data_IF_153663041853
#
_entry.id   IF_153663041853
#
_cell.length_a   1.000
_cell.length_b   1.000
_cell.length_c   1.000
_cell.angle_alpha   90.00
_cell.angle_beta   90.00
_cell.angle_gamma   90.00
#
_symmetry.space_group_name_H-M   'P 1'
#
loop_
_entity.id
_entity.type
_entity.pdbx_description
1 polymer ?
#
# COMPACT_ATOMS: atom_id res chain seq x y z
N UNK A 1 -80.96 11.19 9.53
CA UNK A 1 -80.22 10.81 10.89
C UNK A 1 -78.95 11.38 10.89
N UNK A 2 -78.28 12.08 11.53
CA UNK A 2 -76.81 12.83 11.54
C UNK A 2 -76.19 11.62 11.75
N UNK A 3 -76.26 10.69 12.89
CA UNK A 3 -75.75 9.37 13.39
C UNK A 3 -74.73 8.53 12.49
N UNK A 4 -75.19 8.45 11.13
CA UNK A 4 -75.02 7.16 10.13
C UNK A 4 -74.08 8.28 9.22
N UNK A 5 -74.07 9.97 9.23
CA UNK A 5 -72.71 10.37 8.30
C UNK A 5 -72.04 10.48 9.32
N UNK A 6 -71.62 10.28 10.29
CA UNK A 6 -70.50 10.47 11.34
C UNK A 6 -70.52 9.26 11.50
N UNK A 7 -70.82 8.40 11.55
CA UNK A 7 -70.14 6.79 11.59
C UNK A 7 -69.70 6.82 10.23
N UNK A 8 -69.80 6.46 9.01
CA UNK A 8 -69.74 6.72 7.73
C UNK A 8 -68.10 7.55 7.67
N UNK A 9 -68.22 8.46 8.23
CA UNK A 9 -66.88 9.22 8.15
C UNK A 9 -66.07 8.88 8.55
N UNK A 10 -66.48 8.62 9.95
CA UNK A 10 -65.42 8.16 11.17
C UNK A 10 -65.18 6.44 10.25
N UNK A 11 -65.42 5.44 9.62
CA UNK A 11 -64.97 4.45 9.09
C UNK A 11 -64.00 5.09 8.23
N UNK A 12 -64.77 5.97 7.35
CA UNK A 12 -63.32 6.29 6.09
C UNK A 12 -62.44 6.83 6.35
N UNK A 13 -62.43 7.73 7.65
CA UNK A 13 -61.00 8.13 8.18
C UNK A 13 -60.29 6.73 8.80
N UNK A 14 -60.72 5.94 9.54
CA UNK A 14 -60.10 4.73 10.15
C UNK A 14 -59.41 3.62 8.95
N UNK A 15 -60.12 3.45 8.21
CA UNK A 15 -59.69 2.71 6.78
C UNK A 15 -58.55 3.44 6.00
N UNK A 16 -58.69 5.05 5.56
CA UNK A 16 -57.59 5.73 5.09
C UNK A 16 -56.47 5.52 6.28
N UNK A 17 -56.81 5.97 7.10
CA UNK A 17 -55.36 5.52 8.06
C UNK A 17 -54.85 4.30 8.32
N UNK A 18 -55.04 2.83 8.39
CA UNK A 18 -55.30 1.70 8.25
C UNK A 18 -54.38 1.98 7.23
N UNK A 19 -54.78 2.10 5.99
CA UNK A 19 -53.96 2.04 4.54
C UNK A 19 -52.63 2.64 4.46
N UNK A 20 -52.40 3.58 5.28
CA UNK A 20 -51.16 4.73 5.20
C UNK A 20 -50.43 4.05 6.48
N UNK A 21 -50.91 3.60 7.28
CA UNK A 21 -50.22 2.94 8.27
C UNK A 21 -49.48 1.83 7.73
N UNK A 22 -50.14 1.00 7.03
CA UNK A 22 -49.65 -0.31 6.39
C UNK A 22 -48.42 -0.08 5.52
N UNK A 23 -49.11 1.20 4.73
CA UNK A 23 -47.98 1.54 3.41
C UNK A 23 -46.11 1.87 4.40
N UNK A 24 -46.46 2.75 5.19
CA UNK A 24 -45.29 3.02 5.89
C UNK A 24 -44.49 1.58 6.77
N UNK A 25 -45.56 0.66 7.48
CA UNK A 25 -44.91 -0.66 7.79
C UNK A 25 -44.37 -0.80 6.76
N UNK A 26 -44.33 -1.20 5.68
CA UNK A 26 -43.42 -2.09 4.61
C UNK A 26 -42.58 -0.84 3.54
N UNK A 27 -42.24 0.48 4.33
CA UNK A 27 -41.25 1.00 3.99
C UNK A 27 -39.94 0.65 4.55
N UNK A 28 -38.62 -0.23 3.26
CA UNK A 28 -37.50 -0.50 3.89
C UNK A 28 -36.43 0.21 3.85
N UNK A 29 -36.73 1.68 3.74
CA UNK A 29 -35.40 2.53 3.99
C UNK A 29 -36.02 3.38 5.28
N UNK A 30 -36.79 2.80 6.12
CA UNK A 30 -36.68 3.16 7.28
C UNK A 30 -36.21 2.28 8.36
N UNK A 31 -36.28 3.07 9.55
CA UNK A 31 -36.15 2.45 10.76
C UNK A 31 -37.25 1.92 11.63
N UNK A 32 -37.50 0.92 12.29
CA UNK A 32 -39.00 1.33 13.36
C UNK A 32 -38.96 2.34 13.65
N UNK A 33 -38.07 3.30 14.11
CA UNK A 33 -38.59 4.37 15.17
C UNK A 33 -39.45 5.88 14.26
N UNK A 34 -38.25 5.59 13.19
CA UNK A 34 -38.72 6.49 11.85
C UNK A 34 -40.34 6.04 11.36
N UNK A 35 -40.91 4.91 11.45
CA UNK A 35 -42.06 4.38 10.82
C UNK A 35 -43.06 4.54 12.06
N UNK A 36 -42.45 3.94 13.34
CA UNK A 36 -43.97 4.68 14.49
C UNK A 36 -43.55 6.19 14.35
N UNK A 37 -42.84 6.96 14.39
CA UNK A 37 -43.08 8.58 14.00
C UNK A 37 -43.98 8.80 12.98
N UNK A 38 -43.92 8.28 11.83
CA UNK A 38 -45.06 8.51 10.53
C UNK A 38 -46.11 8.00 11.37
N UNK A 39 -46.18 6.73 11.55
CA UNK A 39 -48.00 6.16 12.46
C UNK A 39 -48.47 7.12 13.16
N UNK A 40 -47.68 7.38 13.86
CA UNK A 40 -48.15 8.31 15.32
C UNK A 40 -49.16 10.17 14.47
N UNK A 41 -47.58 10.47 13.47
CA UNK A 41 -48.63 11.39 12.92
C UNK A 41 -50.01 11.28 12.27
N UNK A 42 -49.70 9.70 10.99
CA UNK A 42 -51.09 9.38 11.00
C UNK A 42 -52.00 9.11 11.74
N UNK A 43 -52.29 8.53 13.11
CA UNK A 43 -52.76 8.42 13.82
C UNK A 43 -53.63 9.76 14.49
N UNK A 44 -52.42 10.48 15.36
CA UNK A 44 -52.98 11.39 15.64
C UNK A 44 -53.82 12.82 14.98
N UNK A 45 -53.53 12.99 13.31
CA UNK A 45 -54.63 13.63 12.40
C UNK A 45 -55.98 12.93 12.50
N UNK A 46 -56.01 11.74 11.64
CA UNK A 46 -57.21 10.66 12.38
C UNK A 46 -58.00 11.17 13.95
N UNK A 47 -57.13 11.09 14.73
CA UNK A 47 -57.96 11.55 15.74
C UNK A 47 -58.44 12.56 15.89
N UNK A 48 -57.53 14.21 15.71
CA UNK A 48 -57.71 15.34 15.77
C UNK A 48 -59.85 15.09 15.01
N UNK A 49 -59.72 14.85 13.82
CA UNK A 49 -61.02 14.46 12.65
C UNK A 49 -62.01 13.86 13.60
N UNK A 50 -61.67 13.20 13.92
CA UNK A 50 -62.58 12.36 14.56
C UNK A 50 -63.41 13.10 15.67
N UNK A 51 -62.27 13.47 16.65
CA UNK A 51 -62.96 14.55 17.50
C UNK A 51 -63.70 15.71 17.51
N UNK A 52 -63.32 16.64 15.99
CA UNK A 52 -64.03 17.32 15.49
C UNK A 52 -65.65 16.76 14.64
N UNK A 53 -65.69 15.29 13.95
CA UNK A 53 -66.65 14.97 13.89
C UNK A 53 -67.86 15.13 15.06
N UNK A 54 -67.26 14.22 15.98
CA UNK A 54 -67.90 14.09 17.33
C UNK A 54 -68.85 15.13 17.58
N UNK A 55 -68.17 16.60 17.66
CA UNK A 55 -68.61 17.49 18.23
C UNK A 55 -69.62 19.20 17.03
N UNK A 56 -69.33 18.06 15.62
CA UNK A 56 -70.04 19.06 14.85
C UNK A 56 -72.23 18.54 14.82
N UNK A 57 -72.25 19.67 14.56
CA UNK A 57 -73.95 19.61 14.64
C UNK A 57 -74.44 19.69 13.62
N UNK A 58 -73.82 19.54 12.09
CA UNK A 58 -74.06 19.69 10.61
C UNK A 58 -73.64 19.02 10.13
N UNK A 59 -74.04 18.13 9.23
CA UNK A 59 -73.62 17.37 7.91
C UNK A 59 -72.28 17.94 7.61
N UNK A 60 -72.25 19.43 6.90
CA UNK A 60 -71.14 19.98 6.41
C UNK A 60 -69.87 19.72 7.35
N UNK A 61 -70.00 20.31 8.35
CA UNK A 61 -68.89 20.04 9.65
C UNK A 61 -68.36 18.66 9.41
N UNK A 62 -69.26 17.92 9.25
CA UNK A 62 -68.59 16.27 9.37
C UNK A 62 -67.98 16.15 7.99
N UNK A 63 -68.85 16.75 7.26
CA UNK A 63 -67.85 16.26 5.12
C UNK A 63 -66.42 17.46 5.25
N UNK A 64 -66.49 18.73 5.98
CA UNK A 64 -65.44 18.97 5.99
C UNK A 64 -64.31 18.68 6.87
N UNK A 65 -64.49 18.23 8.06
CA UNK A 65 -63.95 17.67 8.86
C UNK A 65 -62.69 16.23 8.60
N UNK A 66 -64.11 15.57 7.96
CA UNK A 66 -63.29 14.36 6.66
C UNK A 66 -62.28 14.62 5.71
N UNK A 67 -62.88 15.40 4.73
CA UNK A 67 -62.58 15.68 3.58
C UNK A 67 -60.76 16.67 3.81
N UNK A 68 -60.74 16.83 5.13
CA UNK A 68 -59.21 17.67 5.47
C UNK A 68 -58.55 16.43 5.80
N UNK A 69 -58.88 15.67 6.86
CA UNK A 69 -58.11 14.41 7.16
C UNK A 69 -57.46 13.79 6.16
N UNK A 70 -58.40 13.31 5.01
CA UNK A 70 -58.43 12.05 4.40
C UNK A 70 -57.48 12.95 3.19
N UNK A 71 -57.06 13.95 2.76
CA UNK A 71 -56.24 14.78 2.65
C UNK A 71 -54.90 14.87 2.71
N UNK A 72 -55.05 15.75 4.42
CA UNK A 72 -53.90 15.12 4.90
C UNK A 72 -53.25 14.16 4.95
N UNK A 73 -54.08 12.98 5.49
CA UNK A 73 -53.45 11.68 5.37
C UNK A 73 -52.88 10.96 3.80
N UNK A 74 -53.69 11.08 2.37
CA UNK A 74 -53.32 10.94 1.16
C UNK A 74 -52.32 11.52 1.19
N UNK A 75 -51.83 13.20 1.13
CA UNK A 75 -50.37 13.93 0.64
C UNK A 75 -49.70 13.25 1.79
N UNK A 76 -49.65 13.16 3.19
CA UNK A 76 -48.33 13.03 3.98
C UNK A 76 -47.64 11.84 3.36
N UNK A 77 -46.18 12.34 2.81
CA UNK A 77 -44.84 11.39 2.61
C UNK A 77 -43.72 11.87 3.64
N UNK A 78 -44.23 10.29 4.50
CA UNK A 78 -42.87 10.63 5.48
C UNK A 78 -41.65 10.74 5.07
N UNK A 79 -40.35 11.60 5.46
CA UNK A 79 -39.01 11.51 5.18
C UNK A 79 -38.16 10.37 6.14
N UNK A 80 -37.38 9.70 5.68
CA UNK A 80 -36.73 8.85 6.24
C UNK A 80 -35.24 8.79 6.05
N UNK A 81 -34.55 9.44 6.58
CA UNK A 81 -33.41 9.78 6.76
C UNK A 81 -32.17 8.95 7.88
N UNK A 82 -32.48 8.07 8.77
CA UNK A 82 -31.36 6.96 9.57
C UNK A 82 -30.46 7.01 8.71
N UNK A 83 -31.25 5.26 7.85
CA UNK A 83 -29.74 4.38 7.10
C UNK A 83 -29.15 5.31 5.86
N UNK A 84 -29.87 6.58 5.15
CA UNK A 84 -29.38 7.29 4.28
C UNK A 84 -28.28 8.01 4.72
N UNK A 85 -28.43 8.62 5.77
CA UNK A 85 -27.45 9.64 6.86
C UNK A 85 -25.82 8.93 7.14
N UNK A 86 -26.35 7.57 7.90
CA UNK A 86 -25.36 6.90 7.68
C UNK A 86 -24.76 6.73 6.66
N UNK A 87 -25.08 5.92 5.59
CA UNK A 87 -24.54 5.79 4.21
C UNK A 87 -23.31 6.86 4.17
N UNK A 88 -24.08 7.98 3.83
CA UNK A 88 -23.48 9.38 3.39
C UNK A 88 -22.13 9.43 4.39
N UNK A 89 -22.04 9.22 5.62
CA UNK A 89 -21.22 9.26 6.57
C UNK A 89 -19.58 9.01 6.48
N UNK A 90 -20.52 7.10 5.70
CA UNK A 90 -19.47 6.21 5.01
C UNK A 90 -18.91 6.88 4.37
N UNK A 91 -19.16 7.22 3.23
CA UNK A 91 -18.85 7.93 2.43
C UNK A 91 -17.78 9.16 2.62
N UNK A 92 -17.95 9.61 3.63
CA UNK A 92 -17.12 11.04 4.15
C UNK A 92 -16.08 9.69 4.51
N UNK A 93 -16.08 9.29 5.68
CA UNK A 93 -14.90 7.86 6.03
C UNK A 93 -13.84 7.55 5.08
N UNK A 94 -15.05 6.85 4.02
CA UNK A 94 -13.88 6.10 2.80
C UNK A 94 -13.30 7.35 2.16
N UNK A 95 -13.97 8.46 1.46
CA UNK A 95 -12.95 9.49 1.11
C UNK A 95 -11.98 9.69 1.68
N UNK A 96 -12.34 10.30 3.43
CA UNK A 96 -10.86 10.36 4.12
C UNK A 96 -9.80 9.32 4.19
N UNK A 97 -9.76 8.00 4.54
CA UNK A 97 -9.30 6.79 4.44
C UNK A 97 -8.59 6.78 3.01
N UNK A 98 -9.11 6.40 1.96
CA UNK A 98 -8.40 6.30 0.54
C UNK A 98 -7.40 7.80 0.34
N UNK A 99 -7.70 9.15 1.00
CA UNK A 99 -6.62 9.83 0.23
C UNK A 99 -5.40 9.56 1.31
N UNK A 100 -6.05 9.38 2.85
CA UNK A 100 -4.48 9.08 3.98
C UNK A 100 -3.71 7.60 2.74
N UNK A 101 -4.20 6.29 2.08
CA UNK A 101 -4.10 5.19 1.47
C UNK A 101 -3.21 6.14 0.56
N UNK A 102 -3.72 7.08 -0.16
CA UNK A 102 -2.49 7.66 -1.41
C UNK A 102 -1.24 8.50 -1.11
N UNK A 103 -1.22 8.98 0.49
CA UNK A 103 -0.26 9.79 1.35
C UNK A 103 0.64 8.61 1.83
N UNK A 104 0.79 7.21 1.70
CA UNK A 104 1.46 6.55 2.58
C UNK A 104 2.58 6.55 1.84
N UNK A 105 3.84 7.27 2.62
CA UNK A 105 5.48 6.98 1.79
C UNK A 105 6.22 5.57 1.34
N UNK A 106 6.40 5.45 0.24
CA UNK A 106 6.83 4.17 0.04
C UNK A 106 5.89 3.57 -0.74
N UNK A 107 4.63 2.93 -0.76
CA UNK A 107 3.51 2.35 -1.13
C UNK A 107 3.85 3.02 -2.68
N UNK A 108 3.35 1.77 -3.54
CA UNK A 108 3.60 1.79 -4.94
C UNK A 108 2.08 2.21 -4.94
N UNK A 109 1.50 2.46 -6.40
CA UNK A 109 0.66 2.31 -6.24
C UNK A 109 -0.15 0.80 -6.32
N UNK A 110 -0.08 0.02 -6.63
CA UNK A 110 -0.22 -1.65 -6.59
C UNK A 110 -0.75 -2.07 -5.62
N UNK A 111 0.30 -1.52 -4.57
CA UNK A 111 -0.11 -1.57 -2.66
C UNK A 111 -1.21 -0.94 -2.35
N UNK A 112 -1.68 0.67 -2.81
CA UNK A 112 -2.68 1.31 -2.01
C UNK A 112 -3.59 1.03 -2.85
N UNK A 113 -3.84 0.59 -4.05
CA UNK A 113 -5.07 -0.13 -4.74
C UNK A 113 -5.70 -1.16 -4.24
N UNK A 114 -4.76 -1.68 -3.67
CA UNK A 114 -5.33 -3.32 -2.80
C UNK A 114 -6.04 -2.64 -1.57
N UNK A 115 -5.06 -1.74 -1.30
CA UNK A 115 -6.28 -1.00 0.26
C UNK A 115 -7.42 -0.46 -0.33
N UNK A 116 -7.35 0.12 -0.85
CA UNK A 116 -8.55 0.67 -1.86
C UNK A 116 -9.62 -0.56 -1.78
N UNK A 117 -9.55 -1.03 -2.55
CA UNK A 117 -10.30 -2.23 -2.61
C UNK A 117 -10.93 -2.97 -1.69
N UNK A 118 -10.58 -2.91 -0.15
CA UNK A 118 -10.56 -3.40 0.77
C UNK A 118 -11.62 -2.73 1.43
N UNK A 119 -11.19 -1.64 1.39
CA UNK A 119 -12.23 -0.17 2.29
C UNK A 119 -13.59 -0.05 1.25
N UNK A 120 -13.47 -0.06 -0.03
CA UNK A 120 -14.74 -0.40 -0.95
C UNK A 120 -15.59 -1.43 -0.64
N UNK A 121 -14.67 -2.36 -0.90
CA UNK A 121 -16.01 -4.19 -0.25
C UNK A 121 -16.18 -3.78 1.05
N UNK A 122 -15.44 -3.18 1.88
CA UNK A 122 -15.98 -2.68 3.22
C UNK A 122 -17.48 -2.05 2.90
N UNK A 123 -17.12 -0.91 1.96
CA UNK A 123 -18.46 -0.01 2.09
C UNK A 123 -19.47 -0.60 1.78
N UNK A 124 -19.36 -1.37 0.40
CA UNK A 124 -20.40 -2.50 -0.32
C UNK A 124 -21.26 -3.12 0.48
N UNK A 125 -20.59 -3.94 1.69
CA UNK A 125 -21.59 -4.62 2.21
C UNK A 125 -21.84 -4.25 3.29
N UNK A 126 -21.45 -2.83 3.81
CA UNK A 126 -22.27 -2.67 5.31
C UNK A 126 -23.54 -1.20 4.20
N UNK A 127 -22.85 -1.21 3.38
CA UNK A 127 -24.46 -0.64 3.20
C UNK A 127 -25.64 -1.74 2.53
N UNK A 128 -25.45 -2.70 2.71
CA UNK A 128 -26.44 -3.87 2.35
C UNK A 128 -26.79 -4.11 4.23
N UNK A 129 -26.08 -4.17 5.06
CA UNK A 129 -26.40 -4.37 6.31
C UNK A 129 -27.01 -3.24 6.88
N UNK A 130 -26.59 -2.24 6.74
CA UNK A 130 -27.58 -1.08 7.08
C UNK A 130 -28.97 -1.10 6.34
N UNK A 131 -29.13 -1.01 5.26
CA UNK A 131 -30.33 -1.42 4.20
C UNK A 131 -31.41 -2.22 4.92
N UNK A 132 -30.96 -3.51 5.59
CA UNK A 132 -31.31 -4.22 6.51
C UNK A 132 -31.76 -4.36 7.97
N UNK A 133 -30.84 -3.31 8.70
CA UNK A 133 -31.03 -2.91 9.91
C UNK A 133 -32.74 -2.37 10.18
N UNK A 134 -33.27 -2.89 11.21
CA UNK A 134 -34.14 -2.55 11.83
C UNK A 134 -35.03 -1.75 12.65
N UNK A 135 -33.65 -1.05 13.29
CA UNK A 135 -33.61 0.56 14.22
C UNK A 135 -32.32 1.19 14.05
N UNK A 136 -32.90 2.18 14.43
CA UNK A 136 -31.88 2.82 14.46
C UNK A 136 -30.35 2.69 15.21
N UNK A 137 -30.57 1.74 16.56
CA UNK A 137 -29.57 1.70 17.25
C UNK A 137 -28.80 0.25 16.25
N UNK A 138 -29.21 -0.56 15.67
CA UNK A 138 -28.84 -1.85 14.92
C UNK A 138 -27.93 -0.58 13.60
N UNK A 139 -28.54 0.70 13.27
CA UNK A 139 -27.84 1.44 12.18
C UNK A 139 -26.37 1.73 12.72
N UNK A 140 -26.78 2.61 13.88
CA UNK A 140 -25.53 3.13 14.55
C UNK A 140 -24.27 1.92 14.82
N UNK A 141 -24.64 0.96 15.17
CA UNK A 141 -23.94 -0.28 15.94
C UNK A 141 -23.27 -0.60 14.38
N UNK A 142 -23.67 -0.64 13.43
CA UNK A 142 -23.08 -1.12 12.16
C UNK A 142 -22.31 0.20 11.23
N UNK A 143 -22.76 1.23 11.48
CA UNK A 143 -21.92 2.62 11.18
C UNK A 143 -20.25 2.30 12.16
N UNK A 144 -20.24 2.57 13.52
CA UNK A 144 -19.04 2.72 14.14
C UNK A 144 -18.24 1.85 13.93
N UNK A 145 -18.91 0.24 13.77
CA UNK A 145 -18.05 -0.59 13.70
C UNK A 145 -17.32 -0.68 12.56
N UNK A 146 -17.75 -0.70 11.54
CA UNK A 146 -17.58 -0.35 10.16
C UNK A 146 -16.82 0.97 10.13
N UNK A 147 -16.53 2.26 10.58
CA UNK A 147 -16.26 2.89 10.71
C UNK A 147 -14.89 3.24 11.02
N UNK A 148 -15.02 2.15 12.19
CA UNK A 148 -13.52 1.57 13.20
C UNK A 148 -12.82 1.08 12.07
N UNK A 149 -13.11 -0.21 11.20
CA UNK A 149 -12.38 -1.15 11.01
C UNK A 149 -11.76 -0.53 9.23
N UNK A 150 -12.45 0.58 8.91
CA UNK A 150 -11.96 1.56 7.47
C UNK A 150 -10.74 2.04 7.73
N UNK A 151 -10.77 2.83 9.19
CA UNK A 151 -10.03 3.47 9.70
C UNK A 151 -8.57 2.88 10.08
N UNK A 152 -8.33 1.16 10.17
CA UNK A 152 -7.24 0.48 10.49
C UNK A 152 -6.86 -0.14 8.95
N UNK A 153 -7.02 -0.35 8.03
CA UNK A 153 -6.69 -0.13 6.42
C UNK A 153 -5.91 0.59 6.39
N UNK A 154 -4.49 0.17 6.18
CA UNK A 154 -3.10 0.58 5.49
C UNK A 154 -2.54 0.00 4.09
N UNK A 155 -2.08 0.30 3.39
CA UNK A 155 -1.16 -0.58 2.40
C UNK A 155 0.14 -1.14 3.09
N UNK A 156 0.47 -1.99 2.84
CA UNK A 156 1.22 -3.42 2.77
C UNK A 156 2.21 -2.86 2.00
N UNK A 157 3.07 -1.95 2.70
CA UNK A 157 4.66 -1.30 1.91
C UNK A 157 5.68 -2.26 2.25
N UNK A 158 5.68 -2.94 0.79
CA UNK A 158 6.64 -4.12 0.80
C UNK A 158 7.73 -4.28 -0.52
N UNK A 159 6.37 -3.83 -1.53
CA UNK A 159 7.83 -4.24 -2.82
C UNK A 159 9.22 -3.50 -3.02
N UNK A 160 8.89 -2.13 -2.38
CA UNK A 160 9.90 -1.15 -2.35
C UNK A 160 11.53 -1.64 -1.42
N UNK A 161 11.04 -1.99 -0.70
CA UNK A 161 11.78 -2.12 0.85
C UNK A 161 12.25 -3.51 0.71
N UNK A 162 11.64 -4.84 0.15
CA UNK A 162 12.31 -5.79 -0.22
C UNK A 162 13.05 -5.62 -1.38
N UNK A 163 12.57 -4.94 -2.56
CA UNK A 163 13.78 -5.08 -3.54
C UNK A 163 15.46 -4.31 -2.52
N UNK A 164 15.10 -2.93 -2.26
CA UNK A 164 16.21 -2.51 -1.47
C UNK A 164 17.40 -3.61 -0.48
N UNK A 165 16.86 -4.54 0.19
CA UNK A 165 16.96 -5.22 1.15
C UNK A 165 17.82 -6.42 0.34
N UNK A 166 17.05 -6.81 -0.87
CA UNK A 166 17.93 -8.23 -1.86
C UNK A 166 19.50 -6.96 -2.20
N UNK A 167 19.24 -6.30 -2.81
CA UNK A 167 20.37 -5.31 -3.79
C UNK A 167 21.42 -4.96 -2.81
N UNK A 168 20.91 -4.18 -1.57
CA UNK A 168 21.92 -4.35 -0.26
C UNK A 168 22.93 -5.35 0.07
N UNK A 169 22.10 -6.68 0.27
CA UNK A 169 22.56 -7.73 0.84
C UNK A 169 23.86 -8.29 -0.15
N UNK A 170 23.34 -7.75 -1.39
CA UNK A 170 24.41 -8.49 -3.09
C UNK A 170 24.85 -7.62 -2.76
N UNK A 171 25.17 -5.79 -2.67
CA UNK A 171 26.40 -5.40 -2.70
C UNK A 171 27.18 -5.68 -1.42
N UNK A 172 26.75 -6.12 -0.60
CA UNK A 172 27.81 -6.05 0.81
C UNK A 172 28.32 -7.33 0.64
N UNK A 173 27.71 -8.25 -0.41
CA UNK A 173 28.27 -9.60 -0.31
C UNK A 173 29.74 -9.37 -0.95
N UNK A 174 29.04 -8.50 -2.51
CA UNK A 174 29.96 -8.12 -3.14
C UNK A 174 31.45 -7.54 -2.74
N UNK A 175 30.99 -6.70 -1.50
CA UNK A 175 32.16 -5.35 -0.86
C UNK A 175 33.40 -6.55 -0.50
N UNK A 176 32.74 -7.61 0.56
CA UNK A 176 33.50 -8.34 1.05
C UNK A 176 33.73 -9.24 0.66
N UNK A 177 33.70 -9.34 -0.25
CA UNK A 177 34.24 -10.39 -1.15
C UNK A 177 35.76 -9.91 -2.15
N UNK A 178 35.52 -8.47 -2.40
CA UNK A 178 36.49 -7.72 -2.69
C UNK A 178 37.59 -7.26 -1.59
N UNK A 179 37.18 -6.88 -0.30
CA UNK A 179 37.66 -7.29 0.38
C UNK A 179 38.49 -8.32 0.85
N UNK A 180 38.50 -9.14 0.70
CA UNK A 180 39.10 -10.66 1.24
C UNK A 180 39.52 -10.80 -0.31
N UNK A 181 39.83 -10.41 -1.50
CA UNK A 181 41.02 -10.47 -3.11
C UNK A 181 42.41 -10.45 -2.92
N UNK A 182 43.35 -11.49 -2.40
CA UNK A 182 44.10 -11.60 -2.59
C UNK A 182 45.24 -11.01 -3.87
N UNK A 183 46.18 -9.99 -4.06
CA UNK A 183 47.02 -10.14 -4.87
C UNK A 183 46.44 -8.60 -5.17
N UNK A 184 45.71 -7.75 -4.54
CA UNK A 184 45.28 -6.83 -5.07
C UNK A 184 45.80 -5.73 -4.24
N UNK A 185 46.14 -4.03 -4.91
CA UNK A 185 46.14 -3.44 -4.46
C UNK A 185 45.15 -2.50 -3.93
N UNK A 186 45.80 -1.40 -3.11
CA UNK A 186 44.18 -0.58 -2.68
C UNK A 186 43.81 0.48 -3.47
N UNK A 187 43.84 0.73 -4.56
CA UNK A 187 43.78 1.37 -5.87
C UNK A 187 42.54 0.56 -6.71
N UNK A 188 42.97 -0.37 -6.69
CA UNK A 188 42.19 -1.75 -7.44
C UNK A 188 41.03 -1.83 -6.69
N UNK A 189 40.70 -2.31 -5.53
CA UNK A 189 39.95 -2.90 -4.62
C UNK A 189 38.97 -1.47 -4.12
N UNK A 190 39.82 -0.22 -4.29
CA UNK A 190 38.53 0.97 -3.74
C UNK A 190 37.87 0.87 -5.12
N UNK A 191 38.30 1.23 -5.97
CA UNK A 191 37.36 1.09 -7.48
C UNK A 191 36.57 0.34 -7.48
N UNK A 192 36.69 -0.73 -7.17
CA UNK A 192 35.85 -1.93 -7.46
C UNK A 192 34.43 -1.84 -6.43
N UNK A 193 35.15 -1.52 -5.32
CA UNK A 193 34.13 -1.12 -4.33
C UNK A 193 33.12 0.34 -4.38
N UNK A 194 33.66 1.35 -4.89
CA UNK A 194 33.21 2.29 -5.31
C UNK A 194 32.07 1.97 -7.17
N UNK A 195 32.45 1.36 -7.65
CA UNK A 195 31.88 0.86 -8.52
C UNK A 195 30.79 0.07 -8.06
N UNK A 196 30.95 -0.81 -6.86
CA UNK A 196 29.30 -1.31 -6.48
C UNK A 196 28.60 -0.28 -5.44
N UNK A 197 28.90 0.58 -4.94
CA UNK A 197 28.54 1.29 -4.64
C UNK A 197 27.55 2.49 -5.67
N UNK A 198 28.50 3.21 -6.17
CA UNK A 198 27.85 4.09 -7.30
C UNK A 198 26.74 3.14 -7.86
N UNK A 199 26.91 2.08 -8.24
CA UNK A 199 26.13 1.24 -9.02
C UNK A 199 24.51 0.94 -8.21
N UNK A 200 24.86 0.71 -6.75
CA UNK A 200 23.71 0.18 -5.86
C UNK A 200 23.14 1.51 -5.57
N UNK A 201 23.55 2.38 -5.46
CA UNK A 201 23.14 3.90 -5.31
C UNK A 201 22.41 4.63 -6.20
N UNK A 202 22.89 4.11 -7.93
CA UNK A 202 22.04 4.49 -8.63
C UNK A 202 20.47 3.38 -8.88
N UNK A 203 20.52 2.60 -8.18
CA UNK A 203 19.39 1.36 -8.82
C UNK A 203 18.48 1.69 -7.96
N UNK A 204 19.03 1.99 -6.11
CA UNK A 204 18.08 2.55 -5.36
C UNK A 204 17.39 3.83 -5.55
N UNK A 205 17.94 4.71 -6.58
CA UNK A 205 17.96 5.95 -6.63
C UNK A 205 16.31 6.01 -7.79
N UNK A 206 16.42 4.93 -8.37
CA UNK A 206 15.49 4.20 -9.62
C UNK A 206 14.38 3.94 -8.83
N UNK A 207 14.42 2.94 -8.23
CA UNK A 207 13.06 2.04 -7.37
C UNK A 207 12.62 3.16 -6.55
N UNK A 208 13.53 3.91 -5.62
CA UNK A 208 12.57 4.85 -5.10
C UNK A 208 11.88 5.93 -5.77
N UNK A 209 12.07 5.88 -7.13
CA UNK A 209 10.77 7.14 -8.37
C UNK A 209 10.13 6.12 -8.88
N UNK A 210 10.07 4.86 -8.67
CA UNK A 210 9.24 3.95 -9.09
C UNK A 210 7.66 3.72 -8.61
N UNK A 211 6.18 4.10 -9.37
CA UNK A 211 5.34 3.74 -8.85
C UNK A 211 4.51 2.76 -8.65
N UNK A 212 4.92 1.88 -9.79
CA UNK A 212 4.29 0.50 -9.90
C UNK A 212 5.36 -0.72 -9.42
N UNK A 213 4.67 -1.79 -8.57
CA UNK A 213 5.03 -2.99 -8.39
C UNK A 213 5.92 -3.71 -9.34
N UNK A 214 5.64 -3.28 -10.47
CA UNK A 214 5.76 -4.44 -11.88
C UNK A 214 7.59 -3.71 -12.25
N UNK A 215 7.64 -1.96 -11.80
CA UNK A 215 8.56 -1.58 -11.92
C UNK A 215 9.85 -1.42 -11.22
N UNK A 216 9.49 -1.15 -10.29
CA UNK A 216 10.29 -2.09 -8.90
C UNK A 216 10.96 -3.11 -8.96
N UNK A 217 10.21 -4.19 -9.69
CA UNK A 217 10.56 -5.57 -9.84
C UNK A 217 11.46 -5.54 -11.25
N UNK A 218 11.26 -4.60 -11.91
CA UNK A 218 12.26 -4.39 -13.31
C UNK A 218 13.28 -3.95 -13.11
N UNK A 219 13.55 -2.88 -11.69
CA UNK A 219 14.71 -1.84 -11.71
C UNK A 219 15.21 -3.10 -10.49
N UNK A 220 14.71 -4.12 -9.83
CA UNK A 220 15.14 -5.00 -9.18
C UNK A 220 16.78 -5.91 -9.95
N UNK A 221 15.72 -6.12 -11.09
CA UNK A 221 16.47 -7.53 -11.98
C UNK A 221 17.87 -6.76 -12.67
N UNK A 222 17.37 -5.60 -13.15
CA UNK A 222 18.51 -4.74 -13.64
C UNK A 222 19.59 -4.42 -12.70
N UNK A 223 19.42 -4.13 -11.67
CA UNK A 223 20.23 -3.93 -10.64
C UNK A 223 21.47 -5.19 -9.71
N UNK A 224 20.32 -6.05 -9.89
CA UNK A 224 20.91 -7.60 -9.68
C UNK A 224 21.90 -7.99 -10.57
N UNK A 225 21.48 -8.16 -11.91
CA UNK A 225 22.58 -8.31 -13.11
C UNK A 225 23.99 -7.38 -12.96
N UNK A 226 23.24 -5.70 -13.10
CA UNK A 226 24.44 -5.16 -13.19
C UNK A 226 25.46 -5.39 -12.27
N UNK A 227 24.95 -5.42 -10.61
CA UNK A 227 26.05 -5.56 -9.65
C UNK A 227 26.74 -6.92 -9.82
N UNK A 228 26.32 -8.33 -10.30
CA UNK A 228 26.57 -9.33 -10.13
C UNK A 228 27.70 -9.30 -11.60
N UNK A 229 27.88 -8.39 -12.55
CA UNK A 229 28.91 -8.08 -13.60
C UNK A 229 29.96 -7.33 -12.81
N UNK A 230 30.23 -6.64 -12.22
CA UNK A 230 31.05 -5.94 -11.35
C UNK A 230 32.27 -6.70 -10.64
N UNK A 231 32.83 -7.21 -11.19
CA UNK A 231 34.59 -7.51 -11.74
C UNK A 231 35.88 -6.84 -10.46
N UNK A 232 36.71 -7.31 -9.30
CA UNK A 232 37.82 -6.67 -9.34
C UNK A 232 39.16 -7.18 -10.06
N UNK A 233 39.45 -6.23 -10.80
CA UNK A 233 40.85 -6.62 -11.83
C UNK A 233 41.98 -6.67 -11.17
N UNK A 234 42.40 -7.65 -10.51
CA UNK A 234 43.80 -8.02 -10.32
C UNK A 234 44.88 -7.82 -10.87
N UNK A 235 45.54 -6.72 -11.85
CA UNK A 235 46.58 -6.69 -12.72
C UNK A 235 47.72 -6.35 -12.16
N UNK A 236 48.02 -5.58 -11.15
CA UNK A 236 48.91 -4.64 -10.84
C UNK A 236 50.11 -5.38 -10.49
N UNK A 237 50.01 -6.21 -9.19
CA UNK A 237 50.93 -7.71 -8.54
C UNK A 237 51.40 -8.52 -8.99
N UNK A 238 50.06 -8.72 -10.25
CA UNK A 238 50.78 -10.28 -11.38
C UNK A 238 51.54 -9.42 -12.78
N UNK A 239 51.53 -8.09 -13.00
CA UNK A 239 52.07 -7.60 -14.38
C UNK A 239 53.22 -7.66 -13.48
N UNK A 240 53.89 -6.77 -12.45
CA UNK A 240 54.75 -6.86 -11.74
C UNK A 240 55.67 -7.78 -11.49
N UNK A 241 55.13 -9.04 -10.87
CA UNK A 241 55.78 -10.76 -10.71
C UNK A 241 56.55 -10.85 -12.40
N UNK A 242 55.50 -11.21 -14.00
CA UNK A 242 55.56 -11.27 -14.93
C UNK A 242 56.69 -10.29 -15.36
N UNK A 243 56.61 -9.18 -15.26
CA UNK A 243 57.88 -8.38 -15.60
C UNK A 243 59.31 -8.26 -15.05
N UNK A 244 59.45 -8.85 -14.09
CA UNK A 244 60.60 -9.43 -12.87
C UNK A 244 60.97 -10.63 -13.24
N UNK A 245 60.15 -11.85 -13.44
CA UNK A 245 60.33 -13.08 -14.19
C UNK A 245 61.02 -12.98 -15.74
N UNK A 246 60.56 -11.71 -16.01
CA UNK A 246 61.00 -12.12 -17.66
C UNK A 246 62.51 -11.81 -17.61
N UNK A 247 62.44 -10.61 -16.75
CA UNK A 247 63.99 -9.76 -16.60
C UNK A 247 64.83 -10.49 -16.08
N UNK A 248 64.41 -12.06 -15.27
CA UNK A 248 65.27 -12.57 -14.61
C UNK A 248 65.52 -13.90 -15.96
N UNK A 249 64.78 -13.91 -16.46
CA UNK A 249 64.97 -15.04 -17.37
C UNK A 249 66.10 -14.76 -18.24
N UNK A 250 65.61 -13.31 -18.84
CA UNK A 250 66.71 -12.70 -19.98
C UNK A 250 68.25 -12.49 -18.97
N UNK A 251 68.25 -12.40 -17.56
CA UNK A 251 69.46 -12.17 -16.94
C UNK A 251 70.17 -13.70 -17.03
N UNK A 252 69.35 -14.85 -16.62
CA UNK A 252 70.23 -16.17 -16.32
C UNK A 252 70.78 -16.85 -17.77
N UNK A 253 69.94 -16.15 -19.07
CA UNK A 253 70.20 -17.18 -20.34
C UNK A 253 71.60 -15.77 -20.41
N UNK A 254 71.72 -14.62 -20.45
CA UNK A 254 73.40 -14.25 -20.32
C UNK A 254 74.10 -14.29 -19.67
N UNK A 255 74.29 -15.16 -18.41
CA UNK A 255 74.98 -15.82 -17.34
C UNK A 255 75.61 -17.19 -18.03
N UNK A 256 74.38 -18.06 -18.29
CA UNK A 256 74.50 -19.53 -19.21
C UNK A 256 75.26 -19.18 -20.39
N UNK A 257 75.19 -18.11 -21.33
CA UNK A 257 76.22 -17.12 -21.92
C UNK A 257 77.63 -16.80 -21.94
N UNK A 258 77.85 -16.62 -21.17
CA UNK A 258 78.75 -15.72 -20.81
C UNK A 258 80.46 -16.60 -20.79
N UNK A 259 81.10 -15.98 -22.14
CA UNK A 259 82.47 -17.28 -22.54
C UNK A 259 83.47 -16.75 -21.56
N UNK A 260 84.30 -17.42 -21.02
CA UNK A 260 85.21 -17.99 -20.44
C UNK A 260 84.81 -17.73 -19.14
N UNK A 261 83.80 -18.05 -18.77
CA UNK A 261 83.11 -18.01 -16.78
C UNK A 261 83.12 -19.41 -16.91
N UNK A 262 83.71 -20.03 -15.66
CA UNK A 262 83.37 -21.44 -14.40
C UNK A 262 82.39 -21.46 -14.19
N UNK A 263 81.44 -22.54 -14.20
CA UNK A 263 80.38 -23.32 -13.61
C UNK A 263 80.27 -22.58 -12.40
N UNK A 264 81.25 -22.73 -11.60
CA UNK A 264 80.99 -22.19 -10.37
C UNK A 264 80.66 -20.71 -10.16
N UNK A 265 81.41 -20.28 -11.09
CA UNK A 265 80.77 -18.45 -11.44
C UNK A 265 79.44 -18.11 -11.49
N UNK A 266 79.18 -19.02 -12.86
CA UNK A 266 78.06 -19.13 -13.45
C UNK A 266 76.60 -19.39 -11.91
N UNK A 267 76.84 -20.10 -11.57
CA UNK A 267 76.04 -20.92 -10.57
C UNK A 267 75.98 -19.58 -9.44
N UNK A 268 77.11 -18.66 -8.43
CA UNK A 268 77.48 -17.68 -8.07
C UNK A 268 76.66 -16.55 -8.75
N UNK A 269 76.62 -16.32 -9.61
CA UNK A 269 75.84 -15.21 -10.37
C UNK A 269 74.39 -15.87 -10.37
N UNK A 270 73.77 -17.10 -10.86
CA UNK A 270 72.61 -17.47 -10.50
C UNK A 270 71.73 -17.17 -9.04
N UNK A 271 72.30 -17.79 -8.58
CA UNK A 271 72.35 -17.55 -6.94
C UNK A 271 71.70 -16.14 -6.36
N UNK A 272 72.37 -15.58 -7.14
CA UNK A 272 72.30 -13.80 -6.73
C UNK A 272 71.01 -13.72 -7.55
N UNK A 273 71.08 -13.80 -8.78
CA UNK A 273 69.55 -13.41 -9.35
C UNK A 273 68.52 -14.11 -8.68
N UNK A 274 68.14 -15.19 -8.22
CA UNK A 274 67.38 -16.07 -7.41
C UNK A 274 67.09 -15.01 -6.14
N UNK A 275 68.02 -14.75 -4.94
CA UNK A 275 68.00 -14.50 -4.66
C UNK A 275 67.54 -12.47 -4.52
N UNK A 276 67.62 -12.10 -5.63
CA UNK A 276 66.79 -10.47 -6.43
C UNK A 276 65.45 -10.82 -6.28
N UNK A 277 65.66 -11.98 -7.36
CA UNK A 277 63.82 -12.44 -7.43
C UNK A 277 63.11 -13.00 -6.26
N UNK A 278 63.14 -13.15 -5.60
CA UNK A 278 62.52 -13.86 -4.37
C UNK A 278 62.56 -12.68 -3.23
N UNK A 279 62.97 -11.68 -2.87
CA UNK A 279 63.38 -10.54 -2.58
C UNK A 279 62.00 -9.74 -3.18
N UNK A 280 61.91 -9.00 -4.79
CA UNK A 280 61.24 -8.63 -5.20
C UNK A 280 59.79 -9.22 -5.18
N UNK A 281 59.92 -10.49 -5.13
CA UNK A 281 58.14 -10.89 -5.31
C UNK A 281 57.96 -10.81 -3.90
N UNK A 282 58.46 -11.19 -2.74
CA UNK A 282 58.37 -10.47 -0.99
C UNK A 282 57.84 -9.27 -1.69
N UNK A 283 58.55 -8.46 -1.68
CA UNK A 283 58.06 -6.90 -1.93
C UNK A 283 56.73 -6.36 -2.86
N UNK A 284 56.67 -7.42 -3.54
CA UNK A 284 55.44 -7.14 -4.51
C UNK A 284 54.35 -7.83 -3.95
N UNK A 285 54.88 -8.74 -3.20
CA UNK A 285 53.58 -9.66 -2.35
C UNK A 285 53.00 -8.80 -1.18
N UNK A 286 53.63 -8.11 0.16
CA UNK A 286 53.67 -7.06 0.19
C UNK A 286 53.58 -5.14 -0.39
N UNK A 287 52.91 -5.27 -1.13
CA UNK A 287 53.10 -3.99 -1.62
C UNK A 287 51.21 -4.02 -1.00
N UNK A 288 51.34 -2.46 -0.84
CA UNK A 288 49.66 -2.16 -1.02
C UNK A 288 49.00 -1.01 -1.81
N UNK A 289 49.94 -0.41 -2.65
CA UNK A 289 49.73 0.63 -2.83
C UNK A 289 50.35 0.16 -4.40
N UNK A 290 49.38 0.90 -5.95
CA UNK A 290 50.31 0.27 -7.07
C UNK A 290 51.50 0.98 -7.45
N UNK A 291 52.26 2.07 -6.36
CA UNK A 291 52.99 3.18 -6.65
C UNK A 291 54.03 2.41 -5.45
N UNK A 292 53.93 1.26 -4.77
CA UNK A 292 54.91 0.19 -4.16
C UNK A 292 55.56 -0.49 -5.07
#
# INVERSE_FOLDING_TARGET
>A
PVIGVKQNAIDAINNAKQEKIDRISLAFSATQEEKDKASQFVNEEAQKAIELINKAQTNSQVTEAKDNVLNTIKQFEPEYHKKRNAILKLYDIVDAQEAIINAVPDATEDEEQKSIDKVEQLLHVTKKEIGLASDNAGVDDIYNNISEQIKTIFPEVVSKSNARTILNNLANQLIKTFENTPDVTTEERDDAINHVKNQLSAVLGAIDKDTRDVQVAQEKVFGLNDLNNIVINVIQKPTARKAINTKADEIKLSINNTPNATDEEKQNALDKVHAIVNDAQNKIREAKADSE
#
